data_IF_373279057184
#
_entry.id   IF_373279057184
#
_cell.length_a   1.000
_cell.length_b   1.000
_cell.length_c   1.000
_cell.angle_alpha   90.00
_cell.angle_beta   90.00
_cell.angle_gamma   90.00
#
_symmetry.space_group_name_H-M   'P 1'
#
loop_
_entity.id
_entity.type
_entity.pdbx_description
1 polymer ?
#
# COMPACT_ATOMS: atom_id res chain seq x y z
N UNK A 1 -30.91 -8.04 -1.12
CA UNK A 1 -29.84 -7.29 -2.38
C UNK A 1 -28.61 -7.34 -1.29
N UNK A 2 -27.79 -8.37 -2.05
CA UNK A 2 -27.03 -8.38 -1.01
C UNK A 2 -25.83 -7.35 -0.78
N UNK A 3 -25.48 -6.99 -0.01
CA UNK A 3 -24.48 -5.64 0.82
C UNK A 3 -23.11 -5.89 -0.19
N UNK A 4 -22.76 -4.94 -1.14
CA UNK A 4 -21.76 -5.11 -1.83
C UNK A 4 -20.66 -5.24 -0.79
N UNK A 5 -19.88 -5.80 -1.58
CA UNK A 5 -18.50 -6.36 -1.17
C UNK A 5 -16.95 -4.97 -0.84
N UNK A 6 -17.13 -5.09 0.19
CA UNK A 6 -16.14 -4.19 1.22
C UNK A 6 -15.20 -4.81 1.11
N UNK A 7 -14.30 -3.51 0.63
CA UNK A 7 -12.31 -3.90 0.40
C UNK A 7 -11.70 -2.74 1.35
N UNK A 8 -10.44 -3.07 1.61
CA UNK A 8 -9.72 -1.39 1.86
C UNK A 8 -8.17 -1.86 1.54
N UNK A 9 -8.37 -0.13 0.86
CA UNK A 9 -7.43 0.07 0.37
C UNK A 9 -6.37 0.78 1.38
N UNK A 10 -5.13 0.42 1.80
CA UNK A 10 -3.97 1.22 2.36
C UNK A 10 -3.40 2.11 1.35
N UNK A 11 -3.84 3.23 2.18
CA UNK A 11 -3.34 4.94 1.69
C UNK A 11 -4.01 5.23 0.00
N UNK A 12 -5.33 4.74 0.06
CA UNK A 12 -6.28 5.56 -0.89
C UNK A 12 -6.07 6.56 -1.90
N UNK A 13 -5.41 7.50 -1.17
CA UNK A 13 -5.03 8.68 -1.96
C UNK A 13 -3.49 8.95 -2.14
N UNK A 14 -3.03 7.60 -1.93
CA UNK A 14 -1.67 7.61 -2.59
C UNK A 14 -1.27 7.49 -3.88
N UNK A 15 -0.18 7.28 -5.02
CA UNK A 15 -0.58 7.26 -5.90
C UNK A 15 -0.99 6.04 -6.71
N UNK A 16 -0.29 4.92 -6.62
CA UNK A 16 -1.24 3.50 -6.75
C UNK A 16 -2.62 3.29 -6.08
N UNK A 17 -2.49 3.70 -4.82
CA UNK A 17 -4.34 3.47 -4.02
C UNK A 17 -5.34 4.04 -4.95
N UNK A 18 -5.05 5.44 -5.43
CA UNK A 18 -5.71 5.97 -5.84
C UNK A 18 -6.56 5.77 -7.27
N UNK A 19 -5.68 4.78 -7.76
CA UNK A 19 -6.30 3.86 -9.56
C UNK A 19 -7.08 3.14 -8.77
N UNK A 20 -6.30 1.94 -7.64
CA UNK A 20 -6.87 0.38 -7.23
C UNK A 20 -8.80 1.23 -6.97
N UNK A 21 -8.49 2.27 -5.85
CA UNK A 21 -9.97 2.62 -5.53
C UNK A 21 -11.00 2.98 -6.17
N UNK A 22 -10.72 3.88 -7.50
CA UNK A 22 -11.27 4.17 -9.06
C UNK A 22 -11.61 2.84 -9.20
N UNK A 23 -11.15 2.18 -9.47
CA UNK A 23 -11.35 1.01 -10.34
C UNK A 23 -12.32 -0.06 -9.63
N UNK A 24 -11.98 -0.27 -8.01
CA UNK A 24 -13.08 -0.68 -7.00
C UNK A 24 -14.39 0.09 -7.51
N UNK A 25 -14.67 1.45 -7.23
CA UNK A 25 -15.86 2.06 -7.06
C UNK A 25 -16.47 1.84 -8.42
N UNK A 26 -15.54 1.99 -9.49
CA UNK A 26 -16.21 1.45 -10.95
C UNK A 26 -17.20 0.33 -10.87
N UNK A 27 -16.62 -0.71 -10.60
CA UNK A 27 -17.25 -2.12 -10.32
C UNK A 27 -18.01 -2.09 -9.05
N UNK A 28 -18.62 -0.77 -8.55
CA UNK A 28 -19.64 -0.92 -7.75
C UNK A 28 -19.18 -1.55 -6.55
N UNK A 29 -18.15 -1.37 -6.13
CA UNK A 29 -17.56 -2.37 -4.68
C UNK A 29 -17.33 -1.23 -3.21
N UNK A 30 -17.71 -1.28 -2.63
CA UNK A 30 -17.33 -0.54 -0.96
C UNK A 30 -16.13 -0.26 -0.68
N UNK A 31 -15.10 0.79 -0.48
CA UNK A 31 -14.51 0.99 -0.48
C UNK A 31 -13.83 1.86 0.81
N UNK A 32 -12.81 1.67 1.96
CA UNK A 32 -12.57 1.73 3.23
C UNK A 32 -10.84 1.93 3.02
N UNK A 33 -10.32 3.21 3.07
CA UNK A 33 -9.12 3.29 3.08
C UNK A 33 -8.57 3.61 4.46
N UNK A 34 -7.27 3.11 4.80
CA UNK A 34 -6.51 2.70 5.75
C UNK A 34 -5.17 3.99 5.58
N UNK A 35 -5.26 5.18 6.47
CA UNK A 35 -4.06 6.28 5.90
C UNK A 35 -3.06 6.74 7.54
N UNK A 36 -2.10 7.50 7.14
CA UNK A 36 -1.39 8.25 7.90
C UNK A 36 -1.89 9.66 8.12
N UNK A 37 -2.92 10.58 7.17
CA UNK A 37 -3.53 11.40 7.75
C UNK A 37 -5.04 10.84 7.16
N UNK A 38 -5.65 11.11 8.20
CA UNK A 38 -7.27 10.72 8.09
C UNK A 38 -8.11 11.98 7.78
N UNK A 39 -7.52 13.01 8.50
CA UNK A 39 -7.72 14.58 8.19
C UNK A 39 -7.92 15.02 6.58
N UNK A 40 -7.11 14.27 5.89
CA UNK A 40 -7.03 14.90 4.32
C UNK A 40 -8.55 14.92 3.39
N UNK A 41 -9.10 15.66 3.71
CA UNK A 41 -10.09 15.53 1.97
C UNK A 41 -9.99 14.15 0.78
N UNK A 42 -11.28 13.92 1.23
CA UNK A 42 -11.37 12.77 0.34
C UNK A 42 -11.25 12.70 -1.24
N UNK A 43 -10.48 12.77 -2.32
CA UNK A 43 -10.73 12.87 -3.53
C UNK A 43 -11.95 12.20 -4.60
N UNK A 44 -12.56 11.15 -3.81
CA UNK A 44 -13.38 10.11 -3.72
C UNK A 44 -14.84 11.29 -2.98
N UNK A 45 -15.29 12.21 -2.02
CA UNK A 45 -15.90 12.18 -1.43
C UNK A 45 -16.23 11.20 -0.04
N UNK A 46 -17.24 11.31 0.10
CA UNK A 46 -18.12 10.43 0.89
C UNK A 46 -18.23 8.40 0.00
N UNK A 47 -17.97 8.46 -0.77
CA UNK A 47 -17.75 7.61 -1.46
C UNK A 47 -16.26 6.39 -0.25
N UNK A 48 -15.99 6.85 -0.47
CA UNK A 48 -14.59 5.94 0.92
C UNK A 48 -14.53 6.15 2.23
N UNK A 49 -14.96 5.31 3.10
CA UNK A 49 -14.85 5.68 4.23
C UNK A 49 -13.37 5.86 4.66
N UNK A 50 -13.20 7.10 5.61
CA UNK A 50 -11.33 6.61 6.23
C UNK A 50 -11.05 6.14 7.49
N UNK A 51 -10.29 5.72 7.55
CA UNK A 51 -9.30 5.14 8.85
C UNK A 51 -8.18 4.99 9.02
N UNK A 52 -7.77 5.70 9.96
CA UNK A 52 -6.40 5.61 10.58
C UNK A 52 -5.66 4.46 10.88
N UNK A 53 -4.20 4.18 9.93
CA UNK A 53 -3.65 3.29 10.77
C UNK A 53 -3.32 2.53 11.74
N UNK A 54 -3.56 3.25 12.85
CA UNK A 54 -3.23 2.25 13.92
C UNK A 54 -2.45 1.80 14.71
N UNK A 55 -1.46 1.83 13.93
CA UNK A 55 -0.10 0.41 13.84
C UNK A 55 0.14 0.08 15.64
N UNK A 56 0.13 1.38 16.24
CA UNK A 56 0.43 1.55 17.54
C UNK A 56 -1.18 0.88 18.69
N UNK A 57 -2.31 0.40 17.82
CA UNK A 57 -3.53 0.26 18.64
C UNK A 57 -3.75 -1.21 17.31
N UNK A 58 -3.35 -2.10 17.47
CA UNK A 58 -3.28 -3.52 16.94
C UNK A 58 -5.31 -3.85 17.22
N UNK A 59 -6.21 -3.60 18.11
CA UNK A 59 -7.36 -4.05 18.10
C UNK A 59 -8.07 -2.59 17.66
N UNK A 60 -7.95 -1.30 17.54
CA UNK A 60 -8.36 -0.55 16.39
C UNK A 60 -8.29 -0.63 15.27
N UNK A 61 -7.16 -1.47 14.72
CA UNK A 61 -6.97 -1.50 13.55
C UNK A 61 -7.77 -3.20 13.00
N UNK A 62 -7.83 -3.89 13.73
CA UNK A 62 -8.41 -5.16 13.95
C UNK A 62 -10.07 -4.58 13.06
N UNK A 63 -10.68 -3.68 14.42
CA UNK A 63 -12.06 -3.36 13.63
C UNK A 63 -12.37 -2.44 12.57
N UNK A 64 -11.02 -1.48 12.27
CA UNK A 64 -11.33 -1.02 10.77
C UNK A 64 -10.88 -1.78 9.71
N UNK A 65 -10.67 -3.33 9.97
CA UNK A 65 -11.19 -4.19 8.75
C UNK A 65 -11.61 -5.12 9.08
N UNK A 66 -12.74 -5.14 9.68
CA UNK A 66 -13.73 -6.00 10.21
C UNK A 66 -15.05 -5.61 8.85
N UNK A 67 -15.50 -6.81 8.26
CA UNK A 67 -16.60 -7.08 7.01
C UNK A 67 -15.71 -6.89 5.92
N UNK A 68 -14.50 -6.21 5.46
CA UNK A 68 -13.64 -6.71 4.34
C UNK A 68 -13.40 -7.93 4.16
N UNK A 69 -13.67 -8.29 2.45
CA UNK A 69 -13.50 -9.34 1.72
C UNK A 69 -11.48 -9.50 1.41
N UNK A 70 -11.07 -7.91 0.80
CA UNK A 70 -10.10 -8.10 0.33
C UNK A 70 -8.96 -7.04 1.00
N UNK A 71 -7.83 -7.42 1.26
CA UNK A 71 -6.97 -5.90 1.59
C UNK A 71 -6.27 -5.64 0.97
N UNK A 72 -5.90 -4.59 -0.08
CA UNK A 72 -5.22 -3.91 -1.08
C UNK A 72 -4.00 -3.45 -0.20
N UNK A 73 -2.84 -3.87 -0.02
CA UNK A 73 -1.99 -3.45 1.15
C UNK A 73 -1.03 -2.65 0.11
N UNK A 74 -0.93 -1.40 0.06
CA UNK A 74 -0.03 -0.02 -1.28
C UNK A 74 0.71 0.54 -0.20
N UNK A 75 0.87 0.44 1.52
CA UNK A 75 1.64 0.51 2.40
C UNK A 75 3.01 0.64 2.17
N UNK A 76 3.75 1.69 2.04
CA UNK A 76 5.34 1.07 2.40
C UNK A 76 5.71 2.99 2.24
N UNK A 77 7.34 2.97 2.64
CA UNK A 77 7.97 4.04 2.95
C UNK A 77 9.01 4.04 1.59
N UNK A 78 9.45 5.23 1.42
CA UNK A 78 10.25 4.93 -0.07
C UNK A 78 11.89 5.91 1.02
N UNK A 79 12.13 6.48 1.67
CA UNK A 79 13.33 6.41 2.35
C UNK A 79 13.13 6.42 3.90
N UNK A 80 14.43 6.03 4.19
CA UNK A 80 14.29 6.29 6.00
C UNK A 80 14.79 7.58 6.29
N UNK A 81 14.10 8.22 6.91
CA UNK A 81 14.15 9.60 7.45
C UNK A 81 13.70 9.37 9.05
N UNK A 82 14.47 10.12 10.26
CA UNK A 82 13.55 10.71 11.25
C UNK A 82 12.92 8.90 11.88
N UNK A 83 11.89 9.34 12.32
CA UNK A 83 10.82 8.12 12.91
C UNK A 83 10.59 7.44 11.76
N UNK A 84 10.53 7.36 10.81
CA UNK A 84 10.19 6.70 9.43
C UNK A 84 11.49 5.80 9.04
N UNK A 85 11.90 4.49 9.29
CA UNK A 85 12.60 3.50 9.39
C UNK A 85 11.87 2.42 8.22
N UNK A 86 12.59 1.44 7.30
CA UNK A 86 12.34 0.37 6.97
C UNK A 86 11.89 -0.43 7.88
N UNK A 87 12.71 -0.90 8.97
CA UNK A 87 12.23 -1.84 9.93
C UNK A 87 10.85 -1.37 10.57
N UNK A 88 10.80 0.05 11.32
CA UNK A 88 9.53 0.24 11.13
C UNK A 88 8.17 -0.44 10.22
N UNK A 89 8.30 0.24 9.10
CA UNK A 89 7.29 0.17 7.85
C UNK A 89 7.14 -1.38 7.68
N UNK A 90 8.63 -2.46 8.23
CA UNK A 90 8.21 -4.40 8.09
C UNK A 90 7.16 -4.50 8.88
N UNK A 91 7.35 -4.09 10.73
CA UNK A 91 6.97 -4.31 11.89
C UNK A 91 5.53 -3.34 11.62
N UNK A 92 5.18 -2.73 11.54
CA UNK A 92 3.86 -2.27 11.18
C UNK A 92 2.93 -3.39 10.22
N UNK A 93 3.42 -3.45 8.83
CA UNK A 93 3.15 -3.96 7.71
C UNK A 93 2.90 -5.84 8.32
N UNK A 94 3.42 -6.46 9.43
CA UNK A 94 3.54 -7.59 9.53
C UNK A 94 2.21 -7.25 10.62
N UNK A 95 2.03 -5.74 11.89
CA UNK A 95 0.88 -5.77 12.26
C UNK A 95 -0.58 -5.79 11.81
N UNK A 96 -0.58 -5.16 10.64
CA UNK A 96 -1.81 -4.83 9.39
C UNK A 96 -1.50 -6.57 8.69
N UNK A 97 -1.31 -7.33 8.57
CA UNK A 97 -0.88 -8.82 8.02
C UNK A 97 -2.19 -9.34 9.11
N UNK A 98 -0.97 -9.09 10.36
CA UNK A 98 -2.17 -10.05 11.77
C UNK A 98 -3.33 -9.73 11.95
N UNK A 99 -3.67 -8.51 11.69
CA UNK A 99 -5.04 -7.78 12.30
C UNK A 99 -5.88 -8.16 11.08
N UNK A 100 -5.44 -7.93 9.95
CA UNK A 100 -6.13 -8.51 8.68
C UNK A 100 -6.80 -9.76 8.89
N UNK A 101 -6.18 -10.97 9.62
CA UNK A 101 -6.45 -12.30 10.05
C UNK A 101 -7.09 -12.46 11.04
N UNK A 102 -6.51 -11.82 11.82
CA UNK A 102 -7.98 -11.83 12.55
C UNK A 102 -9.32 -11.11 12.97
N UNK A 103 -9.57 -10.14 11.79
CA UNK A 103 -10.63 -9.16 11.44
C UNK A 103 -11.30 -10.51 10.31
N UNK A 104 -11.05 -11.44 9.83
CA UNK A 104 -11.50 -12.67 9.15
C UNK A 104 -11.35 -11.88 7.20
N UNK A 105 -10.72 -10.84 7.56
CA UNK A 105 -9.91 -10.66 5.88
C UNK A 105 -9.83 -12.06 4.90
N UNK A 106 -10.17 -12.28 3.84
CA UNK A 106 -10.21 -13.21 2.87
C UNK A 106 -9.05 -13.36 2.18
N UNK A 107 -8.84 -12.30 1.75
CA UNK A 107 -8.08 -12.22 0.50
C UNK A 107 -6.51 -11.00 1.23
N UNK A 108 -4.98 -11.07 0.63
CA UNK A 108 -4.52 -9.55 0.47
C UNK A 108 -3.71 -9.64 -0.90
N UNK A 109 -3.79 -8.65 -1.34
CA UNK A 109 -3.25 -7.80 -2.61
C UNK A 109 -1.93 -7.07 -2.47
N UNK A 110 -0.82 -7.50 -2.03
CA UNK A 110 0.44 -6.76 -2.06
C UNK A 110 1.03 -6.27 -2.82
N UNK A 111 1.46 -4.68 -2.84
CA UNK A 111 2.65 -4.54 -3.82
C UNK A 111 3.96 -4.52 -3.28
N UNK A 112 4.30 -5.43 -3.93
CA UNK A 112 6.27 -5.00 -3.63
C UNK A 112 6.63 -4.78 -4.81
N UNK A 113 7.71 -5.28 -5.35
CA UNK A 113 8.69 -4.59 -6.35
C UNK A 113 9.46 -6.18 -7.22
N UNK A 114 9.85 -5.83 -8.28
CA UNK A 114 10.81 -6.66 -8.74
C UNK A 114 12.36 -6.92 -7.72
N UNK A 115 13.13 -7.98 -8.45
CA UNK A 115 13.87 -8.23 -7.42
C UNK A 115 14.35 -7.85 -6.09
N UNK A 116 12.95 -8.14 -5.45
CA UNK A 116 12.89 -8.49 -4.02
C UNK A 116 13.66 -9.37 -3.64
N UNK A 117 14.72 -9.34 -2.95
CA UNK A 117 15.77 -10.60 -2.31
C UNK A 117 15.88 -10.41 -0.94
N UNK A 118 15.77 -11.46 0.18
CA UNK A 118 16.76 -10.56 1.66
C UNK A 118 17.71 -10.59 1.84
N UNK A 119 19.21 -11.28 0.51
CA UNK A 119 20.44 -11.29 0.67
C UNK A 119 20.75 -9.69 0.55
N UNK A 120 19.83 -9.18 -0.30
CA UNK A 120 19.93 -7.95 -0.76
C UNK A 120 20.61 -6.81 0.29
N UNK A 121 21.96 -6.08 -0.17
CA UNK A 121 22.30 -4.94 0.88
C UNK A 121 21.96 -3.87 0.91
N UNK A 122 20.37 -3.46 0.19
CA UNK A 122 19.41 -2.22 -0.17
C UNK A 122 18.41 -3.00 0.78
N UNK A 123 18.43 -2.09 1.73
CA UNK A 123 17.39 -2.24 3.12
C UNK A 123 15.92 -1.94 2.00
N UNK A 124 15.55 -1.52 1.23
CA UNK A 124 14.31 -1.08 0.45
C UNK A 124 13.82 -2.51 -0.15
N UNK A 125 14.67 -3.30 -0.95
CA UNK A 125 14.57 -4.39 -1.27
C UNK A 125 14.87 -5.78 -0.21
N UNK A 126 15.31 -6.11 0.95
CA UNK A 126 15.14 -6.63 1.67
C UNK A 126 13.76 -6.68 2.80
N UNK A 127 13.61 -5.24 3.11
CA UNK A 127 12.13 -5.27 3.52
C UNK A 127 11.14 -5.68 3.06
N UNK A 128 11.02 -5.59 1.58
CA UNK A 128 9.70 -5.95 0.56
C UNK A 128 9.73 -7.77 0.94
N UNK A 129 10.87 -8.13 0.31
CA UNK A 129 10.97 -9.72 0.74
C UNK A 129 10.54 -10.23 1.61
N UNK A 130 11.45 -9.35 2.84
CA UNK A 130 10.46 -9.99 4.05
C UNK A 130 9.09 -10.05 4.49
N UNK A 131 8.55 -8.85 3.62
CA UNK A 131 7.33 -8.56 3.61
C UNK A 131 6.20 -9.62 2.88
N UNK A 132 7.07 -10.19 1.74
CA UNK A 132 6.30 -11.38 0.80
C UNK A 132 6.37 -12.45 1.83
N UNK A 133 7.27 -12.90 2.64
CA UNK A 133 7.59 -13.79 3.24
C UNK A 133 6.56 -14.26 4.20
N UNK A 134 6.35 -12.47 5.21
CA UNK A 134 5.15 -12.17 6.04
C UNK A 134 3.94 -13.08 5.75
N UNK A 135 3.09 -12.45 4.42
CA UNK A 135 2.29 -12.78 3.56
C UNK A 135 2.23 -14.02 2.98
N UNK A 136 2.98 -14.84 2.46
CA UNK A 136 3.15 -16.71 2.25
C UNK A 136 2.98 -17.08 2.98
N UNK A 137 3.38 -16.65 4.56
CA UNK A 137 2.83 -17.27 5.86
C UNK A 137 1.83 -17.15 6.46
N UNK A 138 0.86 -16.39 5.54
CA UNK A 138 -0.02 -15.77 7.12
C UNK A 138 -1.18 -16.84 6.21
N UNK A 139 -2.26 -16.80 7.00
CA UNK A 139 -3.67 -17.37 6.57
C UNK A 139 -4.26 -16.86 5.73
N UNK A 140 -3.71 -16.08 5.07
CA UNK A 140 -4.60 -14.92 4.00
C UNK A 140 -4.07 -15.58 2.55
N UNK A 141 -5.32 -15.67 1.71
CA UNK A 141 -4.84 -16.27 0.22
C UNK A 141 -4.33 -14.88 -0.25
N UNK A 142 -3.36 -15.06 -0.94
CA UNK A 142 -2.52 -13.90 -1.35
C UNK A 142 -2.44 -13.60 -2.75
N UNK A 143 -2.17 -12.18 -3.31
CA UNK A 143 -1.63 -12.20 -4.68
C UNK A 143 -0.67 -10.99 -4.32
N UNK A 144 0.87 -11.27 -5.14
CA UNK A 144 2.02 -10.07 -4.95
C UNK A 144 2.13 -9.87 -6.10
N UNK A 145 2.17 -8.33 -6.40
CA UNK A 145 2.14 -7.54 -7.32
C UNK A 145 4.10 -7.28 -7.53
N UNK A 146 4.18 -7.58 -8.39
CA UNK A 146 6.03 -7.06 -8.43
C UNK A 146 6.25 -6.32 -9.54
N UNK A 147 5.76 -4.96 -9.50
CA UNK A 147 5.91 -4.00 -10.54
C UNK A 147 7.18 -3.89 -10.36
N UNK A 148 8.61 -3.14 -11.36
CA UNK A 148 9.54 -3.21 -12.33
C UNK A 148 10.06 -1.60 -11.86
N UNK A 149 9.05 -0.56 -12.68
CA UNK A 149 8.15 0.93 -12.44
C UNK A 149 7.09 1.30 -12.52
N UNK A 150 6.28 1.65 -11.77
CA UNK A 150 4.55 2.57 -12.23
C UNK A 150 5.05 3.55 -12.32
N UNK A 151 4.73 3.66 -13.81
CA UNK A 151 4.44 5.42 -14.13
C UNK A 151 3.27 5.78 -15.22
N UNK A 152 3.28 7.20 -14.83
CA UNK A 152 2.19 8.10 -15.72
C UNK A 152 1.78 9.68 -15.35
N UNK A 153 1.06 9.90 -15.46
CA UNK A 153 1.02 11.76 -15.57
C UNK A 153 1.15 12.04 -14.40
N UNK A 154 1.31 11.35 -13.27
CA UNK A 154 1.24 11.58 -11.77
C UNK A 154 2.60 10.58 -11.38
N UNK A 155 3.27 10.13 -12.07
CA UNK A 155 4.43 9.61 -11.31
C UNK A 155 5.34 10.93 -10.98
N UNK A 156 6.48 10.41 -9.99
CA UNK A 156 7.86 11.45 -9.49
C UNK A 156 8.96 11.10 -9.79
N UNK A 157 8.90 10.06 -10.22
CA UNK A 157 10.50 9.85 -10.71
C UNK A 157 10.67 9.92 -12.13
N UNK A 158 9.89 9.28 -13.26
CA UNK A 158 10.15 9.94 -14.66
C UNK A 158 9.71 11.33 -15.06
N UNK A 159 8.82 11.64 -14.43
CA UNK A 159 8.28 13.18 -14.62
C UNK A 159 10.01 14.10 -13.85
N UNK A 160 10.24 13.93 -12.98
CA UNK A 160 11.15 14.23 -12.98
C UNK A 160 12.85 14.52 -13.71
N UNK A 161 12.81 12.94 -14.15
CA UNK A 161 13.86 12.44 -15.27
C UNK A 161 13.46 13.46 -16.57
N UNK A 162 11.79 13.25 -17.16
CA UNK A 162 11.81 13.94 -18.23
C UNK A 162 12.23 15.54 -18.17
N UNK A 163 11.94 16.20 -17.00
CA UNK A 163 12.26 17.58 -16.71
C UNK A 163 13.62 17.78 -16.37
N UNK A 164 14.35 17.07 -15.64
CA UNK A 164 16.17 16.81 -16.52
C UNK A 164 16.59 17.32 -17.02
N UNK A 165 15.74 16.63 -18.54
CA UNK A 165 16.29 16.18 -19.55
C UNK A 165 16.01 17.14 -20.75
N UNK A 166 14.82 17.93 -20.31
CA UNK A 166 14.51 18.99 -21.01
C UNK A 166 15.11 20.74 -20.67
N UNK A 167 15.60 21.00 -19.52
CA UNK A 167 16.16 22.04 -18.95
C UNK A 167 17.51 22.32 -18.77
N UNK A 168 18.43 20.99 -19.05
CA UNK A 168 19.53 20.41 -18.47
C UNK A 168 20.48 20.04 -19.97
N UNK A 169 21.28 20.34 -20.18
CA UNK A 169 21.88 19.48 -21.68
C UNK A 169 22.75 19.17 -21.58
N UNK A 170 22.72 18.60 -20.49
CA UNK A 170 23.68 17.79 -20.11
C UNK A 170 23.00 16.33 -18.82
N UNK A 171 22.94 15.21 -19.54
CA UNK A 171 22.12 13.93 -18.59
C UNK A 171 23.07 12.57 -18.48
N UNK A 172 23.71 12.67 -17.08
CA UNK A 172 24.52 11.36 -16.71
C UNK A 172 23.26 10.06 -16.87
N UNK A 173 24.02 9.60 -17.51
CA UNK A 173 23.47 7.72 -17.50
C UNK A 173 24.66 7.09 -17.09
N UNK A 174 24.12 6.09 -15.93
CA UNK A 174 24.40 5.31 -14.84
C UNK A 174 24.19 3.98 -15.22
#
# INVERSE_FOLDING_TARGET
METPELNVVTGAFGYTGKYITRKLLSMGKRVRTLTGHPARQSPFGDQVSIFPFNFDKPRELVKSLQGAITLYNTYWVRFSQGQITFDKAIQNTKTLIQAAQEAGVRKIVHLSITNASEESSLPYFRGKRLLEKAIMHSKLSYAIIRPTVIFGSEDILINNIAWLLREFPVFVVC
#
